data_IF_994868470233
#
_entry.id   IF_994868470233
#
_cell.length_a   1.000
_cell.length_b   1.000
_cell.length_c   1.000
_cell.angle_alpha   90.00
_cell.angle_beta   90.00
_cell.angle_gamma   90.00
#
_symmetry.space_group_name_H-M   'P 1'
#
loop_
_entity.id
_entity.type
_entity.pdbx_description
1 polymer ?
#
# COMPACT_ATOMS: atom_id res chain seq x y z
N UNK A 1 8.34 -4.84 -17.18
CA UNK A 1 8.59 -3.75 -15.98
C UNK A 1 8.40 -3.62 -14.96
N UNK A 2 9.13 -3.42 -14.04
CA UNK A 2 9.11 -3.80 -12.61
C UNK A 2 8.48 -2.33 -12.28
N UNK A 3 7.53 -2.84 -11.36
CA UNK A 3 7.04 -1.57 -10.51
C UNK A 3 7.80 -1.43 -9.04
N UNK A 4 8.26 -0.36 -8.46
CA UNK A 4 8.97 -0.60 -7.12
C UNK A 4 7.56 0.24 -6.20
N UNK A 5 7.29 -0.36 -5.00
CA UNK A 5 6.19 -0.14 -4.37
C UNK A 5 6.49 0.07 -3.18
N UNK A 6 6.55 0.90 -2.06
CA UNK A 6 6.10 2.02 -0.44
C UNK A 6 4.84 1.33 -0.14
N UNK A 7 5.20 1.08 0.84
CA UNK A 7 3.98 0.99 1.62
C UNK A 7 3.55 1.41 3.28
N UNK A 8 2.78 2.76 3.14
CA UNK A 8 2.79 3.60 4.48
C UNK A 8 1.41 3.01 5.17
N UNK A 9 1.61 2.65 6.61
CA UNK A 9 1.56 1.56 7.68
C UNK A 9 0.70 0.29 7.27
N UNK A 10 1.40 -0.29 8.50
CA UNK A 10 1.30 -1.70 8.73
C UNK A 10 0.16 -2.05 10.12
N UNK A 11 -0.65 -1.86 9.21
CA UNK A 11 -2.42 -1.63 9.83
C UNK A 11 -3.00 -2.90 9.15
N UNK A 12 -3.83 -3.70 9.40
CA UNK A 12 -4.96 -4.80 8.92
C UNK A 12 -3.94 -4.55 7.19
N UNK A 13 -4.82 -3.34 6.45
CA UNK A 13 -4.63 -3.12 5.30
C UNK A 13 -3.25 -3.53 4.80
N UNK A 14 -2.45 -2.43 5.31
CA UNK A 14 -1.15 -2.48 4.39
C UNK A 14 -0.51 -4.12 4.92
N UNK A 15 -0.80 -4.40 5.55
CA UNK A 15 -0.24 -6.08 6.09
C UNK A 15 -1.01 -7.24 4.78
N UNK A 16 -2.46 -6.84 4.21
CA UNK A 16 -2.96 -7.77 3.71
C UNK A 16 -2.27 -7.27 1.92
N UNK A 17 -2.23 -6.48 1.63
CA UNK A 17 -1.65 -5.70 0.79
C UNK A 17 -0.16 -6.09 0.41
N UNK A 18 0.65 -6.43 1.56
CA UNK A 18 1.86 -7.10 1.36
C UNK A 18 1.82 -8.81 1.29
N UNK A 19 0.89 -9.27 1.96
CA UNK A 19 0.75 -10.72 1.59
C UNK A 19 0.24 -11.11 0.43
N UNK A 20 -0.40 -10.06 -0.17
CA UNK A 20 -1.26 -10.18 -1.76
C UNK A 20 -0.04 -10.59 -2.47
N UNK A 21 0.72 -9.25 -2.89
CA UNK A 21 2.01 -9.13 -3.54
C UNK A 21 2.69 -9.80 -3.22
N UNK A 22 3.21 -10.50 -2.50
CA UNK A 22 3.89 -11.69 -2.03
C UNK A 22 3.50 -13.00 -2.55
N UNK A 23 2.01 -13.58 -2.86
CA UNK A 23 1.30 -14.87 -2.72
C UNK A 23 1.31 -14.27 -4.21
N UNK A 24 0.73 -13.69 -4.65
CA UNK A 24 0.54 -13.50 -6.40
C UNK A 24 1.57 -13.71 -7.33
N UNK A 25 2.63 -14.28 -6.36
CA UNK A 25 3.91 -14.42 -6.82
C UNK A 25 4.69 -13.58 -8.45
N UNK A 26 3.69 -12.16 -8.45
CA UNK A 26 4.00 -11.31 -9.42
C UNK A 26 5.30 -10.83 -9.58
N UNK A 27 6.11 -10.59 -10.65
CA UNK A 27 7.81 -10.35 -10.47
C UNK A 27 7.44 -9.37 -11.04
N UNK A 28 6.40 -8.82 -11.64
CA UNK A 28 6.50 -6.67 -11.99
C UNK A 28 6.43 -6.25 -10.72
N UNK A 29 6.04 -6.40 -9.49
CA UNK A 29 5.81 -5.73 -8.28
C UNK A 29 6.29 -5.74 -7.26
N UNK A 30 7.77 -5.04 -6.95
CA UNK A 30 8.80 -5.57 -6.07
C UNK A 30 8.18 -3.98 -4.76
N UNK A 31 8.07 -4.79 -3.35
CA UNK A 31 7.91 -3.64 -2.53
C UNK A 31 9.61 -3.66 -1.92
N UNK A 32 10.20 -2.30 -1.82
CA UNK A 32 11.50 -1.64 -2.19
C UNK A 32 11.32 -1.23 -0.68
N UNK A 33 10.28 -0.57 0.00
CA UNK A 33 10.19 0.04 1.89
C UNK A 33 8.64 -0.06 2.03
N UNK A 34 8.86 -0.10 3.31
CA UNK A 34 7.61 0.39 4.49
C UNK A 34 7.55 0.94 5.48
N UNK A 35 7.03 1.93 5.84
CA UNK A 35 6.84 2.73 6.54
C UNK A 35 5.94 2.55 7.73
N UNK A 36 6.21 2.69 8.69
CA UNK A 36 5.30 2.05 9.94
C UNK A 36 5.74 2.68 11.58
N UNK A 37 4.89 3.28 11.88
CA UNK A 37 4.97 3.86 13.65
C UNK A 37 5.51 2.73 14.56
N UNK A 38 5.04 1.86 14.49
CA UNK A 38 5.71 0.19 14.95
C UNK A 38 6.95 -0.18 14.55
N UNK A 39 7.95 -0.83 15.32
CA UNK A 39 9.03 -1.34 15.05
C UNK A 39 9.35 -2.43 13.92
N UNK A 40 9.54 -3.25 13.24
CA UNK A 40 10.11 -3.80 12.64
C UNK A 40 9.86 -5.45 13.02
N UNK A 41 9.98 -5.48 14.32
CA UNK A 41 10.21 -7.10 14.97
C UNK A 41 8.39 -6.59 15.05
N UNK A 42 7.46 -6.13 15.60
CA UNK A 42 6.24 -6.04 16.13
C UNK A 42 5.38 -6.33 14.95
N UNK A 43 6.14 -5.39 13.56
CA UNK A 43 5.59 -5.34 12.43
C UNK A 43 5.84 -6.68 11.98
N UNK A 44 6.48 -7.51 11.94
CA UNK A 44 7.08 -8.94 11.47
C UNK A 44 6.08 -10.16 12.04
N UNK A 45 5.66 -9.95 13.41
CA UNK A 45 4.84 -10.64 14.16
C UNK A 45 3.63 -10.15 13.70
N UNK A 46 3.11 -9.08 13.65
CA UNK A 46 1.42 -9.00 12.99
C UNK A 46 1.22 -9.37 11.43
N UNK A 47 2.13 -9.85 10.76
CA UNK A 47 2.15 -10.27 9.36
C UNK A 47 2.30 -11.36 9.45
N UNK A 48 2.83 -12.45 10.66
CA UNK A 48 2.98 -13.57 10.24
C UNK A 48 1.53 -14.37 10.22
N UNK A 49 0.67 -13.66 11.66
CA UNK A 49 -0.29 -14.39 11.79
C UNK A 49 -1.66 -13.05 11.80
N UNK A 50 -2.63 -13.65 11.09
CA UNK A 50 -4.06 -12.94 10.89
C UNK A 50 -4.88 -14.00 11.23
N UNK A 51 -6.02 -13.69 12.31
CA UNK A 51 -7.51 -13.85 12.63
C UNK A 51 -8.00 -15.01 11.98
N UNK A 52 -8.09 -13.95 10.21
CA UNK A 52 -9.42 -14.40 9.32
C UNK A 52 -8.17 -15.20 8.40
N UNK A 53 -6.95 -14.63 8.00
CA UNK A 53 -6.45 -15.03 6.80
C UNK A 53 -5.30 -16.29 7.59
N UNK A 54 -5.11 -16.50 8.16
CA UNK A 54 -4.38 -17.72 9.14
C UNK A 54 -2.76 -17.07 8.97
N UNK A 55 -2.02 -18.21 9.36
CA UNK A 55 -0.22 -18.15 9.52
C UNK A 55 0.02 -17.58 7.92
N UNK A 56 0.31 -16.67 7.33
CA UNK A 56 1.31 -16.68 6.38
C UNK A 56 2.11 -17.29 5.96
N UNK A 57 2.21 -17.63 4.58
CA UNK A 57 3.24 -18.76 3.72
C UNK A 57 4.11 -18.17 3.36
N UNK A 58 5.13 -17.32 4.04
CA UNK A 58 6.52 -17.10 3.73
C UNK A 58 7.74 -17.07 4.87
N UNK A 59 8.70 -17.15 4.58
CA UNK A 59 9.75 -17.20 5.57
C UNK A 59 9.77 -15.55 5.99
N UNK A 60 9.84 -15.35 7.46
CA UNK A 60 9.42 -13.85 7.82
C UNK A 60 10.70 -13.91 9.20
N UNK A 61 11.77 -12.95 8.61
CA UNK A 61 12.95 -12.44 9.70
C UNK A 61 12.62 -10.67 9.90
N UNK A 62 13.69 -10.09 10.74
CA UNK A 62 13.61 -8.63 10.68
C UNK A 62 15.15 -8.29 11.22
N UNK A 63 15.30 -7.10 10.68
CA UNK A 63 16.72 -6.35 11.70
C UNK A 63 16.22 -5.04 12.16
N UNK A 64 17.02 -4.55 12.96
CA UNK A 64 16.18 -2.88 13.19
C UNK A 64 15.64 -2.06 11.93
N UNK A 65 16.70 -2.06 10.55
CA UNK A 65 15.83 -1.02 9.50
C UNK A 65 15.16 -2.12 8.57
N UNK A 66 15.16 -3.35 8.44
CA UNK A 66 14.75 -3.91 7.44
C UNK A 66 13.07 -5.51 7.86
N UNK A 67 12.06 -5.38 7.24
CA UNK A 67 11.56 -6.40 7.24
C UNK A 67 12.18 -7.22 5.90
N UNK A 68 12.42 -9.04 6.37
CA UNK A 68 13.08 -9.93 5.41
C UNK A 68 11.73 -10.72 5.34
N UNK A 69 11.55 -11.34 3.71
CA UNK A 69 10.28 -11.93 3.35
C UNK A 69 11.02 -12.76 2.34
N UNK A 70 11.08 -13.84 2.63
CA UNK A 70 11.54 -15.08 1.62
C UNK A 70 13.13 -15.06 1.37
N UNK A 71 13.68 -14.05 1.99
CA UNK A 71 15.22 -13.76 2.13
C UNK A 71 15.63 -12.35 1.33
N UNK A 72 14.12 -11.51 0.76
CA UNK A 72 14.02 -10.22 0.16
C UNK A 72 14.40 -9.75 1.61
N UNK A 73 15.07 -8.56 1.36
CA UNK A 73 15.24 -7.49 2.41
C UNK A 73 14.69 -6.04 1.72
N UNK A 74 13.41 -5.80 2.74
CA UNK A 74 12.55 -4.26 2.38
C UNK A 74 13.18 -3.41 3.73
N UNK A 75 13.50 -2.37 3.46
CA UNK A 75 13.66 -1.35 3.96
C UNK A 75 13.07 -0.56 4.94
N UNK A 76 12.81 -0.67 6.30
CA UNK A 76 11.47 -0.17 6.96
C UNK A 76 12.42 1.11 7.64
N UNK A 77 11.36 1.99 8.17
CA UNK A 77 11.55 3.16 8.85
C UNK A 77 9.68 3.53 9.83
N UNK A 78 10.35 4.34 10.68
CA UNK A 78 9.15 4.34 11.41
C UNK A 78 8.93 6.41 11.84
N UNK A 79 8.75 6.96 10.60
CA UNK A 79 8.44 8.22 10.12
C UNK A 79 6.94 8.11 10.73
N UNK A 80 6.89 9.36 11.27
CA UNK A 80 5.45 9.42 12.46
C UNK A 80 4.32 10.71 11.27
N UNK A 81 5.26 11.84 10.09
CA UNK A 81 5.08 12.08 9.70
C UNK A 81 5.24 11.76 7.63
N UNK A 82 4.46 11.78 6.68
CA UNK A 82 4.25 11.44 5.86
C UNK A 82 5.48 12.47 4.79
N UNK A 83 5.97 13.81 5.31
CA UNK A 83 7.03 14.42 4.84
C UNK A 83 8.33 14.12 4.87
N UNK A 84 8.49 13.19 6.18
CA UNK A 84 9.80 12.73 6.72
C UNK A 84 10.22 11.31 5.68
N UNK A 85 9.25 10.58 5.04
CA UNK A 85 9.70 9.80 4.40
C UNK A 85 9.78 10.03 2.98
N UNK A 86 11.25 9.37 2.61
CA UNK A 86 11.84 9.94 1.26
C UNK A 86 11.81 8.49 0.40
N UNK A 87 10.18 8.49 -0.22
CA UNK A 87 10.24 7.52 -0.91
C UNK A 87 11.20 7.11 -2.04
N UNK A 88 12.13 8.53 -2.63
CA UNK A 88 13.07 8.72 -3.85
C UNK A 88 14.20 8.19 -3.49
N UNK A 89 15.16 8.24 -2.13
CA UNK A 89 16.03 7.14 -1.85
C UNK A 89 15.84 5.87 -1.73
N UNK A 90 14.83 5.68 -1.47
CA UNK A 90 14.20 4.21 -1.10
C UNK A 90 13.49 3.71 -2.87
N UNK A 91 14.01 4.39 -4.09
CA UNK A 91 13.74 4.04 -5.49
C UNK A 91 11.82 3.55 -5.50
N UNK A 92 11.46 4.29 -4.68
CA UNK A 92 9.93 3.55 -4.37
C UNK A 92 9.13 4.63 -6.01
N UNK A 93 8.44 4.11 -6.90
CA UNK A 93 7.48 4.56 -7.63
C UNK A 93 6.43 4.78 -7.36
N UNK A 94 5.43 3.59 -6.75
CA UNK A 94 4.19 3.88 -6.41
C UNK A 94 4.00 3.53 -5.17
N UNK A 95 3.02 4.71 -4.05
CA UNK A 95 3.31 4.26 -2.74
C UNK A 95 1.69 3.96 -2.16
N UNK A 96 1.47 2.86 -1.51
CA UNK A 96 0.29 2.43 -1.11
C UNK A 96 0.00 3.09 0.36
N UNK A 97 -0.70 4.20 0.47
CA UNK A 97 -1.33 4.48 1.74
C UNK A 97 -1.95 3.90 2.36
N UNK A 98 -1.76 3.11 2.97
CA UNK A 98 -2.55 2.43 3.89
C UNK A 98 -3.18 2.65 5.95
N UNK A 99 -2.47 4.18 6.21
CA UNK A 99 -2.54 4.52 7.64
C UNK A 99 -4.38 4.25 7.99
N UNK A 100 -4.80 5.03 6.61
CA UNK A 100 -6.26 5.64 7.46
C UNK A 100 -6.16 7.36 7.85
N UNK A 101 -5.31 7.68 7.92
CA UNK A 101 -5.17 9.32 8.38
C UNK A 101 -5.17 9.86 7.22
N UNK A 102 -4.46 10.03 6.49
CA UNK A 102 -4.38 10.77 5.19
C UNK A 102 -5.17 10.41 4.28
N UNK A 103 -6.21 11.19 4.31
CA UNK A 103 -8.25 11.08 2.94
C UNK A 103 -8.27 12.09 2.58
N UNK A 104 -7.24 13.00 2.15
CA UNK A 104 -7.08 13.99 1.01
C UNK A 104 -6.15 14.35 0.06
N UNK A 105 -6.50 14.86 -1.13
CA UNK A 105 -5.32 14.91 -1.89
C UNK A 105 -4.38 16.36 -1.55
N UNK A 106 -4.66 17.07 -0.77
CA UNK A 106 -3.58 17.97 -0.39
C UNK A 106 -2.37 17.36 0.60
N UNK A 107 -2.88 16.53 1.38
CA UNK A 107 -2.24 16.09 2.33
C UNK A 107 -1.16 14.57 1.86
N UNK A 108 -1.85 14.09 0.52
CA UNK A 108 -0.99 13.38 -0.46
C UNK A 108 -0.09 13.76 -1.23
N UNK A 109 -0.58 14.89 -1.37
CA UNK A 109 1.17 14.90 -2.22
C UNK A 109 2.31 15.17 -1.61
N UNK A 110 2.53 14.98 -0.28
CA UNK A 110 3.60 15.08 0.22
C UNK A 110 3.98 13.34 -0.30
N UNK A 111 3.93 12.77 -0.69
CA UNK A 111 4.33 11.55 -1.02
C UNK A 111 4.73 11.70 -2.14
N UNK A 112 4.15 12.79 -3.01
CA UNK A 112 4.33 13.26 -4.39
C UNK A 112 5.73 13.97 -4.07
N UNK A 113 5.87 14.98 -3.41
CA UNK A 113 6.79 16.04 -3.15
C UNK A 113 7.93 15.14 -2.81
N UNK A 114 8.32 14.19 -1.73
CA UNK A 114 9.10 13.16 -1.23
C UNK A 114 9.46 11.76 -2.10
N UNK A 115 8.79 12.20 -3.98
CA UNK A 115 9.17 11.29 -4.81
C UNK A 115 8.53 10.05 -5.29
N UNK A 116 7.76 9.98 -4.81
CA UNK A 116 6.89 8.63 -5.17
C UNK A 116 5.88 8.98 -6.66
N UNK A 117 5.80 8.78 -7.80
CA UNK A 117 5.22 8.67 -9.00
C UNK A 117 3.73 8.84 -8.72
N UNK A 118 3.06 8.00 -8.42
CA UNK A 118 1.40 7.88 -7.54
C UNK A 118 1.01 7.46 -6.34
N UNK A 119 0.15 7.66 -5.67
CA UNK A 119 0.23 7.22 -4.38
C UNK A 119 -1.41 6.65 -4.50
N UNK A 120 -1.91 5.30 -4.07
CA UNK A 120 -2.78 4.66 -3.88
C UNK A 120 -3.09 4.59 -2.75
N UNK A 121 -4.70 5.17 -2.26
CA UNK A 121 -4.81 5.13 -0.78
C UNK A 121 -6.00 4.11 -0.83
N UNK A 122 -5.82 3.23 -0.06
CA UNK A 122 -6.58 2.18 1.10
C UNK A 122 -8.32 2.64 1.30
N UNK A 123 -8.42 3.99 0.93
CA UNK A 123 -9.42 4.37 1.54
C UNK A 123 -10.33 5.67 1.19
N UNK A 124 -11.73 5.83 1.03
CA UNK A 124 -12.17 6.97 0.69
C UNK A 124 -11.44 8.45 0.78
N UNK A 125 -11.37 9.08 -0.05
CA UNK A 125 -10.16 10.20 -0.57
C UNK A 125 -10.77 11.35 -1.03
N UNK A 126 -10.60 12.29 -0.54
CA UNK A 126 -11.35 13.61 -0.69
C UNK A 126 -10.22 14.31 -1.83
N UNK A 127 -11.01 14.70 -2.95
CA UNK A 127 -10.38 15.45 -4.17
C UNK A 127 -9.14 14.55 -4.90
N UNK A 128 -9.31 12.99 -4.52
CA UNK A 128 -8.78 11.75 -5.62
C UNK A 128 -8.88 12.07 -6.82
N UNK A 129 -7.47 11.86 -7.79
CA UNK A 129 -7.41 12.26 -9.17
C UNK A 129 -8.96 11.23 -9.55
N UNK A 130 -9.41 10.32 -9.00
CA UNK A 130 -9.84 8.98 -9.33
C UNK A 130 -10.36 8.02 -7.55
N UNK A 131 -11.80 7.64 -7.88
CA UNK A 131 -11.83 6.75 -6.99
C UNK A 131 -12.23 5.35 -7.35
N UNK A 132 -11.55 4.48 -7.85
CA UNK A 132 -11.70 2.87 -8.26
C UNK A 132 -12.27 1.98 -8.03
N UNK A 133 -13.11 1.59 -8.38
CA UNK A 133 -13.72 -0.12 -7.83
C UNK A 133 -13.08 -0.72 -9.03
N UNK A 134 -11.89 -1.96 -8.68
CA UNK A 134 -11.41 -3.18 -9.51
C UNK A 134 -12.56 -3.67 -10.01
N UNK A 135 -12.70 -4.05 -11.34
CA UNK A 135 -13.90 -4.33 -11.79
C UNK A 135 -14.88 -4.01 -12.50
N UNK A 136 -15.01 -3.01 -12.16
CA UNK A 136 -16.15 -1.77 -12.30
C UNK A 136 -16.15 -0.62 -13.35
N UNK A 137 -14.77 0.41 -13.05
CA UNK A 137 -14.30 1.23 -13.42
C UNK A 137 -12.79 1.31 -13.46
N UNK A 138 -12.03 0.72 -13.53
CA UNK A 138 -10.36 0.87 -14.06
C UNK A 138 -10.18 1.60 -15.10
N UNK A 139 -11.02 1.38 -15.74
CA UNK A 139 -10.45 1.65 -17.41
C UNK A 139 -10.70 3.42 -16.94
N UNK A 140 -10.99 4.37 -16.13
CA UNK A 140 -11.04 5.60 -16.14
C UNK A 140 -9.81 5.92 -16.03
N UNK A 141 -8.81 4.74 -15.29
CA UNK A 141 -7.75 5.07 -14.97
C UNK A 141 -6.66 6.29 -16.42
N UNK A 142 -6.23 7.26 -15.84
CA UNK A 142 -5.25 8.05 -17.07
C UNK A 142 -3.74 7.69 -16.10
N UNK A 143 -3.02 8.44 -17.58
CA UNK A 143 -1.49 7.99 -17.08
C UNK A 143 -1.52 9.46 -15.93
N UNK A 144 -2.20 10.39 -15.94
CA UNK A 144 -1.38 11.80 -15.39
C UNK A 144 -2.59 11.48 -14.05
N UNK A 145 -3.27 10.94 -13.73
CA UNK A 145 -3.48 10.44 -12.45
C UNK A 145 -2.67 10.26 -11.37
N UNK A 146 -2.37 10.91 -10.77
CA UNK A 146 -1.26 10.44 -9.48
C UNK A 146 -2.12 10.11 -8.05
N UNK A 147 -3.35 10.50 -7.39
CA UNK A 147 -4.08 10.17 -6.88
C UNK A 147 -4.63 9.22 -6.86
N UNK A 148 -4.81 7.91 -6.64
CA UNK A 148 -5.86 7.63 -6.92
C UNK A 148 -6.52 6.76 -5.30
N UNK A 149 -7.55 6.66 -5.38
CA UNK A 149 -8.76 6.21 -3.85
C UNK A 149 -9.11 4.76 -4.51
N UNK A 150 -9.14 3.62 -4.07
CA UNK A 150 -9.74 2.90 -3.70
C UNK A 150 -10.69 2.17 -3.41
N UNK A 151 -11.60 3.74 -3.52
CA UNK A 151 -12.76 3.69 -2.28
C UNK A 151 -12.93 3.09 -1.29
N UNK A 152 -14.28 2.68 -0.90
CA UNK A 152 -14.59 2.06 0.59
C UNK A 152 -14.49 0.85 0.42
N UNK A 153 -14.34 0.15 2.03
CA UNK A 153 -15.17 -1.17 1.87
C UNK A 153 -16.36 -1.19 1.54
N UNK A 154 -16.98 -1.04 1.76
CA UNK A 154 -18.60 -0.93 1.94
C UNK A 154 -18.76 -0.57 -0.04
N UNK A 155 -18.03 0.52 -0.78
CA UNK A 155 -18.24 0.79 -2.01
C UNK A 155 -17.69 -0.58 -3.13
N UNK A 156 -16.68 -0.90 -2.54
CA UNK A 156 -16.19 -2.31 -3.23
C UNK A 156 -16.95 -3.54 -2.92
N UNK A 157 -17.60 -3.49 -2.01
CA UNK A 157 -18.76 -4.76 -1.58
C UNK A 157 -20.31 -4.51 -2.94
N UNK A 158 -20.50 -2.82 -2.60
CA UNK A 158 -21.94 -2.92 -2.96
C UNK A 158 -21.54 -3.02 -5.23
N UNK A 159 -20.47 -1.72 -5.68
CA UNK A 159 -20.62 -1.48 -6.50
C UNK A 159 -20.56 -2.74 -7.69
N UNK A 160 -20.03 -3.81 -7.25
CA UNK A 160 -19.65 -4.96 -8.44
C UNK A 160 -20.68 -5.48 -8.41
N UNK A 161 -21.95 -5.92 -6.96
CA UNK A 161 -23.12 -6.34 -7.52
C UNK A 161 -24.26 -5.37 -8.33
N UNK A 162 -24.11 -4.38 -8.32
CA UNK A 162 -25.11 -3.16 -8.65
C UNK A 162 -24.67 -2.88 -10.40
N UNK A 163 -23.11 -3.17 -10.62
CA UNK A 163 -23.10 -2.92 -12.22
C UNK A 163 -23.06 -4.21 -12.61
N UNK A 164 -23.52 -5.44 -11.86
CA UNK A 164 -24.08 -6.92 -12.79
C UNK A 164 -25.03 -6.45 -12.62
N UNK A 165 -26.49 -5.88 -11.76
CA UNK A 165 -27.40 -5.73 -12.01
C UNK A 165 -27.84 -4.65 -13.11
N UNK A 166 -27.66 -4.18 -13.30
CA UNK A 166 -27.91 -3.20 -14.18
C UNK A 166 -27.60 -3.20 -15.44
#
# INVERSE_FOLDING_TARGET
>A
MTINVGINGMGRIGRMVIRAIIESQNKDIKIKHINNRSNSEASCALIKYDSVHGKFNADLDYDENHLIINKNKITFSQESKIEDVNWKRYGVDYVFECTGKFNSKEKLLAHINNGAKKVIVSAPCKNADKTIVFGVNEDELTKNDQIISAASCTTNCLAPVANVLH
#
